data_IF_933879309082
#
_entry.id   IF_933879309082
#
_cell.length_a   1.000
_cell.length_b   1.000
_cell.length_c   1.000
_cell.angle_alpha   90.00
_cell.angle_beta   90.00
_cell.angle_gamma   90.00
#
_symmetry.space_group_name_H-M   'P 1'
#
loop_
_entity.id
_entity.type
_entity.pdbx_description
1 polymer ?
#
# COMPACT_ATOMS: atom_id res chain seq x y z
N UNK A 1 -26.85 -8.05 -11.66
CA UNK A 1 -25.49 -8.32 -12.00
C UNK A 1 -25.03 -7.04 -12.10
N UNK A 2 -23.67 -6.88 -11.50
CA UNK A 2 -22.91 -5.50 -11.56
C UNK A 2 -22.65 -5.12 -12.69
N UNK A 3 -22.67 -3.91 -13.14
CA UNK A 3 -21.79 -3.23 -14.09
C UNK A 3 -20.54 -3.28 -14.01
N UNK A 4 -19.75 -3.97 -14.97
CA UNK A 4 -18.19 -3.62 -15.13
C UNK A 4 -17.79 -2.20 -15.39
N UNK A 5 -17.64 -1.48 -14.78
CA UNK A 5 -16.96 0.04 -14.55
C UNK A 5 -15.58 0.08 -15.17
N UNK A 6 -15.49 0.02 -16.35
CA UNK A 6 -13.92 0.16 -17.12
C UNK A 6 -13.50 1.67 -16.98
N UNK A 7 -12.16 0.92 -16.33
CA UNK A 7 -11.52 2.15 -16.07
C UNK A 7 -10.79 2.53 -17.23
N UNK A 8 -11.09 4.13 -18.16
CA UNK A 8 -10.69 4.38 -19.19
C UNK A 8 -9.13 4.54 -18.88
N UNK A 9 -8.49 4.95 -17.78
CA UNK A 9 -7.20 5.18 -17.35
C UNK A 9 -6.41 3.57 -16.90
N UNK A 10 -7.17 3.06 -17.07
CA UNK A 10 -6.46 1.91 -16.46
C UNK A 10 -6.63 0.56 -16.99
N UNK A 11 -6.67 0.32 -18.49
CA UNK A 11 -7.52 -0.73 -19.38
C UNK A 11 -7.37 -2.64 -18.71
N UNK A 12 -6.07 -2.78 -18.36
CA UNK A 12 -5.91 -3.71 -18.09
C UNK A 12 -6.52 -4.19 -16.16
N UNK A 13 -7.09 -3.41 -15.39
CA UNK A 13 -7.12 -3.90 -14.30
C UNK A 13 -9.19 -4.16 -14.86
N UNK A 14 -8.96 -5.47 -14.15
CA UNK A 14 -10.05 -6.30 -13.94
C UNK A 14 -11.24 -6.01 -12.62
N UNK A 15 -12.20 -6.63 -12.29
CA UNK A 15 -13.32 -6.95 -11.43
C UNK A 15 -12.03 -8.25 -10.64
N UNK A 16 -11.33 -8.92 -10.93
CA UNK A 16 -10.10 -9.37 -10.27
C UNK A 16 -9.44 -9.38 -9.86
N UNK A 17 -8.75 -8.15 -10.06
CA UNK A 17 -7.75 -7.50 -9.89
C UNK A 17 -7.81 -7.39 -8.59
N UNK A 18 -6.58 -7.03 -7.49
CA UNK A 18 -7.03 -6.49 -6.22
C UNK A 18 -5.78 -5.25 -5.82
N UNK A 19 -5.77 -5.02 -4.96
CA UNK A 19 -4.56 -3.87 -4.60
C UNK A 19 -4.37 -4.17 -2.89
N UNK A 20 -3.06 -4.18 -2.58
CA UNK A 20 -2.96 -4.75 -0.89
C UNK A 20 -2.49 -3.51 -0.86
N UNK A 21 -3.05 -3.33 0.36
CA UNK A 21 -2.60 -1.32 1.15
C UNK A 21 -2.37 -2.46 2.26
N UNK A 22 -1.55 -1.19 3.25
CA UNK A 22 -0.91 -1.53 4.56
C UNK A 22 -0.61 -0.42 5.56
N UNK A 23 -0.77 -0.61 6.74
CA UNK A 23 -0.61 0.75 7.64
C UNK A 23 1.48 0.80 7.56
N UNK A 24 1.78 1.76 6.69
CA UNK A 24 3.16 2.14 7.11
C UNK A 24 3.48 2.78 8.37
N UNK A 25 4.89 2.91 8.85
CA UNK A 25 4.85 3.62 9.45
C UNK A 25 6.28 4.96 8.74
N UNK A 26 5.99 5.83 8.39
CA UNK A 26 6.69 7.27 8.43
C UNK A 26 7.22 8.29 8.36
N UNK A 27 8.21 9.11 8.13
CA UNK A 27 8.16 10.22 8.55
C UNK A 27 7.86 11.40 7.46
N UNK A 28 8.05 12.33 8.31
CA UNK A 28 7.49 13.75 7.90
C UNK A 28 8.22 14.65 8.90
N UNK A 29 9.18 15.57 7.48
CA UNK A 29 9.73 16.56 7.96
C UNK A 29 9.08 18.17 7.81
N UNK A 30 8.54 18.38 8.99
CA UNK A 30 7.73 19.83 9.28
C UNK A 30 8.74 20.56 10.28
N UNK A 31 8.36 21.85 9.68
CA UNK A 31 9.15 23.01 10.69
C UNK A 31 10.54 22.76 11.39
N UNK A 32 11.74 22.05 10.64
CA UNK A 32 12.41 21.92 11.19
C UNK A 32 12.78 20.62 11.43
N UNK A 33 11.62 19.91 11.71
CA UNK A 33 11.23 18.55 13.05
C UNK A 33 11.17 17.34 11.83
N UNK A 34 11.46 16.49 12.35
CA UNK A 34 10.81 14.96 12.08
C UNK A 34 9.63 14.30 12.88
N UNK A 35 8.77 13.71 11.83
CA UNK A 35 7.35 13.73 12.69
C UNK A 35 7.19 12.13 12.54
N UNK A 36 7.11 11.26 13.30
CA UNK A 36 6.62 9.74 12.76
C UNK A 36 5.09 10.11 12.48
N UNK A 37 4.82 9.54 11.38
CA UNK A 37 3.08 9.22 11.14
C UNK A 37 2.94 8.10 10.85
N UNK A 38 1.63 7.32 10.94
CA UNK A 38 1.01 6.23 10.30
C UNK A 38 0.29 7.00 9.01
N UNK A 39 1.00 5.67 7.97
CA UNK A 39 -0.06 5.82 6.30
C UNK A 39 -0.28 4.78 5.80
N UNK A 40 -1.86 5.01 5.22
CA UNK A 40 -2.48 3.83 4.71
C UNK A 40 -2.02 4.01 3.03
N UNK A 41 -1.01 2.93 2.82
CA UNK A 41 -0.67 2.85 1.37
C UNK A 41 -0.64 1.37 0.76
N UNK A 42 -0.51 1.61 -0.72
CA UNK A 42 -0.55 0.22 -1.57
C UNK A 42 1.47 -0.60 -1.04
N UNK A 43 1.07 -1.54 -0.67
CA UNK A 43 2.26 -2.44 -0.64
C UNK A 43 3.00 -2.86 -1.35
N UNK A 44 4.23 -2.35 -1.59
CA UNK A 44 5.10 -2.51 -3.23
C UNK A 44 5.31 -4.67 -3.31
N UNK A 45 5.23 -4.96 -4.50
CA UNK A 45 5.35 -6.66 -4.25
C UNK A 45 6.65 -6.82 -3.45
N UNK A 46 7.51 -6.40 -3.69
CA UNK A 46 8.94 -6.61 -3.06
C UNK A 46 8.72 -6.58 -1.37
N UNK A 47 7.89 -5.78 -0.86
CA UNK A 47 8.04 -5.46 0.73
C UNK A 47 6.72 -6.61 1.05
N UNK A 48 5.89 -6.69 0.19
CA UNK A 48 5.21 -7.80 0.31
C UNK A 48 5.25 -9.42 0.27
N UNK A 49 6.64 -9.91 -0.06
CA UNK A 49 7.47 -10.60 -0.23
C UNK A 49 7.88 -10.83 0.88
N UNK A 50 8.86 -9.82 1.45
CA UNK A 50 9.77 -9.45 2.81
C UNK A 50 8.24 -9.93 3.92
N UNK A 51 7.48 -9.36 3.83
CA UNK A 51 6.52 -9.43 5.29
C UNK A 51 5.81 -10.75 4.86
N UNK A 52 5.33 -11.77 4.20
CA UNK A 52 5.31 -13.56 3.78
C UNK A 52 6.44 -14.07 4.32
N UNK A 53 7.83 -13.39 4.10
CA UNK A 53 9.05 -14.29 5.01
C UNK A 53 9.20 -13.71 5.85
N UNK A 54 8.35 -12.86 6.72
CA UNK A 54 8.51 -12.18 8.32
C UNK A 54 10.13 -11.50 8.41
N UNK A 55 10.45 -10.81 7.26
CA UNK A 55 11.12 -10.17 7.19
C UNK A 55 11.22 -8.60 7.72
N UNK A 56 11.88 -7.90 8.51
CA UNK A 56 10.98 -6.52 9.14
C UNK A 56 10.89 -5.63 7.93
N UNK A 57 10.06 -4.85 7.70
CA UNK A 57 9.34 -3.61 7.01
C UNK A 57 8.83 -2.28 7.56
N UNK A 58 9.03 -1.49 7.03
CA UNK A 58 8.21 -0.72 7.50
C UNK A 58 6.34 -0.45 8.21
N UNK A 59 6.09 -1.47 7.18
CA UNK A 59 4.35 -1.80 7.85
C UNK A 59 3.92 -2.57 8.87
N UNK A 60 3.29 -2.06 9.47
CA UNK A 60 2.49 -3.12 10.78
C UNK A 60 1.74 -4.49 10.24
N UNK A 61 2.34 -5.41 11.02
CA UNK A 61 1.77 -6.76 10.93
C UNK A 61 0.67 -6.97 12.42
N UNK A 62 -0.46 -7.18 11.89
CA UNK A 62 -1.16 -7.56 12.58
C UNK A 62 -1.29 -8.97 13.38
#
# INVERSE_FOLDING_TARGET
MAAATSLIDAPDVSTDSYLVIGLATCYLKADGEVHEVKVIEPIPSAALEAILKNIPTSYAIA
#
